data_IF_361742650762
#
_entry.id   IF_361742650762
#
_cell.length_a   1.000
_cell.length_b   1.000
_cell.length_c   1.000
_cell.angle_alpha   90.00
_cell.angle_beta   90.00
_cell.angle_gamma   90.00
#
_symmetry.space_group_name_H-M   'P 1'
#
loop_
_entity.id
_entity.type
_entity.pdbx_description
1 polymer ?
#
# COMPACT_ATOMS: atom_id res chain seq x y z
N UNK A 1 12.26 7.87 -7.94
CA UNK A 1 11.33 7.89 -7.41
C UNK A 1 10.26 7.24 -6.13
N UNK A 2 10.13 7.95 -5.53
CA UNK A 2 9.65 7.03 -4.34
C UNK A 2 8.00 7.47 -4.54
N UNK A 3 6.79 6.92 -4.77
CA UNK A 3 4.99 6.63 -4.35
C UNK A 3 4.68 6.16 -3.16
N UNK A 4 4.15 7.12 -2.37
CA UNK A 4 3.22 6.63 -1.19
C UNK A 4 1.85 7.18 -2.29
N UNK A 5 1.26 5.60 -2.01
CA UNK A 5 -0.24 5.30 -2.72
C UNK A 5 -1.10 4.80 -1.40
N UNK A 6 -2.42 5.42 -0.87
CA UNK A 6 -3.31 5.05 -0.34
C UNK A 6 -5.21 5.36 -0.87
N UNK A 7 -5.71 4.66 -0.95
CA UNK A 7 -7.14 4.51 -0.55
C UNK A 7 -7.52 5.11 0.79
N UNK A 8 -8.51 5.91 0.62
CA UNK A 8 -8.75 6.73 1.83
C UNK A 8 -9.99 7.36 1.70
N UNK A 9 -11.09 7.41 2.94
CA UNK A 9 -12.41 7.82 3.21
C UNK A 9 -12.38 9.55 2.85
N UNK A 10 -13.91 10.05 2.87
CA UNK A 10 -13.79 11.63 2.81
C UNK A 10 -13.06 12.40 4.10
N UNK A 11 -13.32 11.38 5.33
CA UNK A 11 -12.99 11.72 6.78
C UNK A 11 -11.51 11.65 6.62
N UNK A 12 -10.99 10.77 5.85
CA UNK A 12 -9.21 11.02 5.79
C UNK A 12 -8.88 9.28 6.41
N UNK A 13 -9.27 8.21 6.57
CA UNK A 13 -9.09 7.33 7.44
C UNK A 13 -8.86 6.16 5.96
N UNK A 14 -7.30 5.54 6.32
CA UNK A 14 -7.00 4.64 5.29
C UNK A 14 -7.26 3.32 5.73
N UNK A 15 -8.07 2.95 6.82
CA UNK A 15 -8.26 2.01 7.19
C UNK A 15 -10.09 2.13 8.57
N UNK A 16 -10.91 1.15 8.96
CA UNK A 16 -11.81 1.27 9.62
C UNK A 16 -11.42 0.42 10.62
N UNK A 17 -12.19 0.90 12.13
CA UNK A 17 -12.09 0.56 13.37
C UNK A 17 -11.56 -1.05 13.70
N UNK A 18 -11.32 -1.46 14.66
CA UNK A 18 -11.13 -2.58 14.89
C UNK A 18 -10.49 -3.88 13.66
N UNK A 19 -9.74 -3.57 13.33
CA UNK A 19 -9.20 -4.59 11.92
C UNK A 19 -9.07 -5.69 13.04
N UNK A 20 -9.01 -6.96 12.56
CA UNK A 20 -8.92 -8.86 12.75
C UNK A 20 -8.57 -9.45 11.72
N UNK A 21 -7.80 -10.28 11.65
CA UNK A 21 -7.58 -11.47 11.05
C UNK A 21 -8.74 -11.33 10.02
N UNK A 22 -10.17 -11.71 10.41
CA UNK A 22 -11.38 -11.29 9.22
C UNK A 22 -11.36 -10.58 8.29
N UNK A 23 -11.53 -9.29 9.18
CA UNK A 23 -11.42 -7.96 8.72
C UNK A 23 -10.42 -7.32 8.61
N UNK A 24 -9.53 -7.50 8.16
CA UNK A 24 -7.90 -6.87 7.98
C UNK A 24 -7.64 -5.52 7.94
N UNK A 25 -8.81 -4.80 7.22
CA UNK A 25 -8.75 -3.66 6.80
C UNK A 25 -9.91 -2.74 8.29
N UNK A 26 -10.37 -3.32 9.03
CA UNK A 26 -11.41 -2.90 10.06
C UNK A 26 -12.89 -2.92 9.25
N UNK A 27 -13.89 -2.47 9.69
CA UNK A 27 -15.31 -2.11 9.77
C UNK A 27 -15.13 -1.23 8.59
N UNK A 28 -16.07 -1.54 7.70
CA UNK A 28 -15.96 -0.60 6.53
C UNK A 28 -14.92 -0.28 5.35
N UNK A 29 -13.61 -1.02 5.64
CA UNK A 29 -12.23 -0.38 5.43
C UNK A 29 -12.80 -1.41 4.27
N UNK A 30 -12.69 -2.21 3.51
CA UNK A 30 -12.96 -2.70 2.15
C UNK A 30 -13.84 -1.67 1.31
N UNK A 31 -14.66 -1.24 1.62
CA UNK A 31 -15.18 -0.11 0.70
C UNK A 31 -14.30 0.67 0.09
N UNK A 32 -12.91 1.00 0.59
CA UNK A 32 -12.11 2.20 0.13
C UNK A 32 -11.56 1.26 -0.96
N UNK A 33 -11.63 0.36 -1.48
CA UNK A 33 -10.88 -0.27 -2.23
C UNK A 33 -11.91 -1.34 -3.48
N UNK A 34 -13.00 -0.87 -3.23
CA UNK A 34 -14.09 -1.20 -4.33
C UNK A 34 -14.09 -0.69 -5.67
N UNK A 35 -13.46 0.53 -6.09
CA UNK A 35 -13.11 1.17 -6.99
C UNK A 35 -11.92 0.30 -7.88
N UNK A 36 -11.06 -0.29 -6.87
CA UNK A 36 -10.30 -0.76 -8.20
C UNK A 36 -10.29 -2.29 -8.41
N UNK A 37 -11.55 -2.88 -6.96
CA UNK A 37 -11.66 -4.23 -7.63
C UNK A 37 -11.99 -5.14 -8.61
N UNK A 38 -12.92 -4.07 -9.36
CA UNK A 38 -13.33 -4.10 -10.47
C UNK A 38 -12.42 -3.82 -11.96
N UNK A 39 -11.66 -3.40 -11.84
CA UNK A 39 -10.35 -2.98 -12.67
C UNK A 39 -9.58 -4.18 -13.34
N UNK A 40 -9.82 -4.95 -14.66
CA UNK A 40 -8.86 -5.22 -15.23
C UNK A 40 -7.83 -5.26 -14.90
N UNK A 41 -7.00 -4.16 -14.19
CA UNK A 41 -5.22 -4.45 -14.51
C UNK A 41 -4.99 -4.54 -13.00
N UNK A 42 -6.13 -4.44 -12.22
CA UNK A 42 -6.01 -5.14 -11.09
C UNK A 42 -6.45 -6.52 -11.14
N UNK A 43 -7.49 -6.89 -11.46
CA UNK A 43 -8.00 -8.43 -11.64
C UNK A 43 -7.03 -9.17 -12.11
N UNK A 44 -5.96 -9.00 -13.23
CA UNK A 44 -4.95 -9.72 -13.83
C UNK A 44 -3.76 -10.27 -13.25
N UNK A 45 -3.37 -9.44 -11.98
CA UNK A 45 -2.52 -10.02 -11.68
C UNK A 45 -2.78 -10.40 -10.68
N UNK A 46 -3.65 -10.61 -9.88
CA UNK A 46 -4.31 -11.44 -9.05
C UNK A 46 -5.36 -12.63 -9.69
N UNK A 47 -4.68 -13.57 -10.99
CA UNK A 47 -5.12 -14.45 -11.45
C UNK A 47 -6.48 -14.53 -11.94
N UNK A 48 -7.49 -12.89 -11.66
CA UNK A 48 -8.95 -13.17 -11.60
C UNK A 48 -9.12 -12.80 -12.96
N UNK A 49 -10.02 -13.40 -13.81
CA UNK A 49 -10.52 -12.80 -15.16
C UNK A 49 -11.99 -11.40 -15.56
N UNK A 50 -11.41 -11.17 -16.87
CA UNK A 50 -12.29 -10.13 -17.20
C UNK A 50 -12.13 -8.72 -16.12
N UNK A 51 -12.95 -7.63 -15.81
CA UNK A 51 -13.50 -6.45 -15.62
C UNK A 51 -13.15 -5.42 -16.15
N UNK A 52 -13.03 -4.19 -15.72
CA UNK A 52 -13.61 -3.06 -16.32
C UNK A 52 -12.56 -2.18 -16.58
N UNK A 53 -12.56 -1.65 -17.77
CA UNK A 53 -11.28 -0.54 -18.09
C UNK A 53 -11.62 0.74 -18.19
N UNK A 54 -11.18 1.37 -17.57
CA UNK A 54 -11.36 3.29 -17.54
C UNK A 54 -10.52 3.78 -17.24
N UNK A 55 -10.75 5.07 -16.98
CA UNK A 55 -9.59 6.42 -16.44
C UNK A 55 -8.90 5.68 -14.99
N UNK A 56 -9.74 4.76 -14.30
CA UNK A 56 -9.04 4.67 -13.22
C UNK A 56 -8.09 3.29 -13.46
N UNK A 57 -7.76 2.81 -14.72
CA UNK A 57 -6.90 1.38 -15.08
C UNK A 57 -5.35 2.16 -15.18
N UNK A 58 -5.60 3.11 -15.82
CA UNK A 58 -4.01 3.83 -15.93
C UNK A 58 -3.20 4.18 -14.48
N UNK A 59 -4.10 4.29 -13.35
CA UNK A 59 -3.60 4.46 -12.50
C UNK A 59 -2.97 3.26 -11.54
N UNK A 60 -3.79 2.19 -11.58
CA UNK A 60 -3.07 1.01 -11.09
C UNK A 60 -1.88 0.14 -11.93
N UNK A 61 -1.98 0.71 -13.71
CA UNK A 61 -0.99 0.35 -14.71
C UNK A 61 0.64 1.22 -13.88
N UNK A 62 0.18 2.43 -13.42
CA UNK A 62 1.47 3.04 -12.72
C UNK A 62 1.86 2.91 -11.78
N UNK A 63 1.07 2.56 -11.02
CA UNK A 63 1.39 1.83 -9.81
C UNK A 63 2.46 0.57 -9.94
N UNK A 64 1.63 -0.29 -10.46
CA UNK A 64 2.44 -1.47 -10.76
C UNK A 64 3.66 -1.29 -11.32
N UNK A 65 3.80 -0.53 -12.22
CA UNK A 65 5.19 -0.15 -12.84
C UNK A 65 6.57 -0.28 -11.95
N UNK A 66 6.36 0.18 -10.58
CA UNK A 66 7.50 0.17 -10.07
C UNK A 66 8.00 -1.03 -10.05
N UNK A 67 9.72 -1.01 -9.86
CA UNK A 67 10.34 -2.03 -9.67
C UNK A 67 10.74 -2.68 -8.45
N UNK A 68 10.12 -1.84 -7.21
CA UNK A 68 10.17 -2.70 -6.18
C UNK A 68 8.65 -2.14 -5.47
N UNK A 69 8.51 -2.92 -4.38
CA UNK A 69 7.21 -2.51 -3.23
C UNK A 69 8.08 -2.05 -1.56
N UNK A 70 7.22 -1.15 -0.54
CA UNK A 70 8.03 -1.20 0.71
C UNK A 70 6.11 -1.44 1.08
N UNK A 71 6.24 -2.42 2.01
CA UNK A 71 4.44 -2.50 2.98
C UNK A 71 4.83 -2.56 4.50
N UNK A 72 3.86 -2.42 5.34
CA UNK A 72 4.17 -2.95 6.81
C UNK A 72 3.75 -4.12 6.69
N UNK A 73 3.98 -4.56 8.22
CA UNK A 73 4.22 -5.79 8.40
C UNK A 73 2.22 -6.03 8.66
N UNK A 74 1.56 -5.01 9.15
CA UNK A 74 -0.05 -5.53 9.00
C UNK A 74 -0.72 -5.06 8.01
N UNK A 75 0.31 -4.58 6.81
CA UNK A 75 0.01 -4.88 5.50
C UNK A 75 -0.03 -6.41 5.19
N UNK A 76 1.32 -7.30 5.24
CA UNK A 76 1.60 -8.33 4.94
C UNK A 76 0.67 -9.34 5.18
N UNK A 77 0.51 -9.48 6.98
CA UNK A 77 -0.19 -10.89 7.47
C UNK A 77 -1.26 -10.17 8.23
N UNK A 78 -1.42 -9.17 8.83
CA UNK A 78 -2.56 -8.77 10.04
C UNK A 78 -2.13 -8.79 11.31
N UNK A 79 -1.16 -9.42 11.28
CA UNK A 79 -0.16 -9.90 12.32
C UNK A 79 0.77 -8.63 12.99
N UNK A 80 1.20 -8.94 14.30
CA UNK A 80 2.26 -7.59 14.48
C UNK A 80 3.01 -8.05 15.98
N UNK A 81 2.93 -9.60 16.36
CA UNK A 81 3.55 -10.41 17.49
C UNK A 81 5.13 -11.48 17.03
N UNK A 82 5.47 -12.47 17.23
CA UNK A 82 5.61 -13.10 16.88
C UNK A 82 5.60 -13.91 15.24
N UNK A 83 6.05 -14.38 14.82
CA UNK A 83 5.73 -15.14 13.37
C UNK A 83 5.15 -16.49 13.42
N UNK A 84 5.73 -17.29 14.25
CA UNK A 84 5.35 -18.51 14.79
C UNK A 84 3.96 -18.41 15.54
N UNK A 85 3.59 -17.45 15.52
CA UNK A 85 2.07 -17.10 16.27
C UNK A 85 0.81 -16.60 15.25
N UNK A 86 1.50 -16.13 14.27
CA UNK A 86 0.95 -15.75 12.83
C UNK A 86 0.12 -16.67 12.08
N UNK A 87 -1.26 -16.63 12.24
CA UNK A 87 -1.91 -18.01 11.09
C UNK A 87 -1.36 -17.33 9.42
N UNK A 88 -1.39 -16.18 9.22
CA UNK A 88 -0.80 -15.67 8.18
C UNK A 88 0.84 -15.01 7.76
N UNK A 89 1.61 -15.95 8.84
CA UNK A 89 3.02 -15.72 8.73
C UNK A 89 3.82 -15.57 6.91
N UNK A 90 2.93 -15.84 6.34
CA UNK A 90 3.69 -16.50 4.43
C UNK A 90 2.27 -14.95 3.68
N UNK A 91 1.79 -14.31 3.99
CA UNK A 91 1.54 -13.24 3.93
C UNK A 91 -0.42 -13.98 3.07
N UNK A 92 -0.87 -13.44 2.90
CA UNK A 92 -2.58 -13.67 2.32
C UNK A 92 -2.48 -14.01 1.41
N UNK A 93 -1.52 -13.25 0.36
CA UNK A 93 -1.57 -13.65 -1.22
C UNK A 93 -1.66 -14.78 -2.18
N UNK A 94 -1.22 -15.99 -1.03
CA UNK A 94 -1.51 -17.25 -1.42
C UNK A 94 0.33 -17.25 -1.98
N UNK A 95 0.26 -18.82 -3.30
CA UNK A 95 1.53 -19.24 -3.42
C UNK A 95 2.19 -18.24 -4.73
N UNK A 96 1.22 -17.66 -5.53
CA UNK A 96 1.29 -16.73 -6.42
C UNK A 96 1.07 -15.41 -5.93
N UNK A 97 1.78 -13.96 -5.53
CA UNK A 97 1.41 -12.89 -4.69
C UNK A 97 1.64 -12.32 -6.38
N UNK A 98 0.19 -11.25 -6.29
CA UNK A 98 0.28 -9.95 -7.57
C UNK A 98 1.63 -9.28 -7.96
N UNK A 99 2.46 -9.04 -6.67
CA UNK A 99 3.77 -8.15 -6.89
C UNK A 99 4.37 -8.42 -7.84
N UNK A 100 4.98 -9.87 -7.71
CA UNK A 100 5.96 -10.36 -9.24
C UNK A 100 7.52 -9.33 -9.04
N UNK A 101 7.70 -9.14 -8.36
CA UNK A 101 9.25 -8.30 -7.87
C UNK A 101 9.08 -8.00 -6.79
N UNK A 102 10.62 -7.40 -6.06
CA UNK A 102 11.11 -7.47 -4.81
C UNK A 102 10.04 -7.00 -4.21
N UNK A 103 9.84 -7.12 -2.93
CA UNK A 103 8.96 -6.42 -1.35
C UNK A 103 9.11 -6.46 -0.42
N UNK A 104 9.54 -5.42 0.02
CA UNK A 104 10.52 -5.09 1.37
C UNK A 104 9.08 -4.85 2.79
N UNK A 105 9.13 -5.79 3.36
CA UNK A 105 8.69 -5.93 4.16
C UNK A 105 8.71 -5.42 5.64
N UNK A 106 8.52 -4.08 6.08
CA UNK A 106 8.88 -3.35 7.50
C UNK A 106 8.48 -4.12 8.69
N UNK A 107 9.02 -4.44 9.50
CA UNK A 107 9.06 -5.63 10.97
C UNK A 107 9.76 -5.16 12.26
N UNK A 108 8.73 -5.42 13.05
CA UNK A 108 9.82 -5.31 14.25
C UNK A 108 10.70 -7.10 14.83
N UNK A 109 9.58 -8.12 14.17
CA UNK A 109 10.41 -9.39 13.75
C UNK A 109 11.36 -9.96 13.04
N UNK A 110 12.29 -10.34 12.96
CA UNK A 110 13.12 -10.64 12.47
C UNK A 110 12.81 -11.78 10.86
N UNK A 111 12.92 -12.39 10.28
CA UNK A 111 12.68 -13.87 9.81
C UNK A 111 13.67 -13.90 8.36
N UNK A 112 13.87 -15.05 8.37
CA UNK A 112 14.13 -15.37 6.85
C UNK A 112 13.33 -14.75 5.53
N UNK A 113 14.28 -14.72 4.59
CA UNK A 113 13.36 -14.09 3.16
C UNK A 113 12.78 -15.09 2.63
N UNK A 114 11.46 -14.76 1.99
CA UNK A 114 10.50 -15.61 1.88
C UNK A 114 9.89 -15.01 0.23
N UNK A 115 10.39 -16.85 -0.67
CA UNK A 115 9.30 -16.34 -1.68
C UNK A 115 8.87 -17.11 -2.16
N UNK A 116 7.61 -16.45 -2.81
CA UNK A 116 6.15 -17.14 -3.47
C UNK A 116 6.54 -17.02 -5.09
N UNK A 117 6.49 -17.85 -5.91
CA UNK A 117 6.13 -17.80 -7.23
C UNK A 117 7.44 -16.85 -7.51
N UNK A 118 6.94 -15.09 -8.31
CA UNK A 118 8.05 -14.35 -9.01
C UNK A 118 8.47 -13.15 -7.91
N UNK A 119 7.22 -13.21 -6.75
CA UNK A 119 7.48 -12.27 -5.57
C UNK A 119 8.63 -12.82 -4.58
N UNK A 120 9.50 -11.74 -4.08
CA UNK A 120 10.39 -12.25 -2.77
C UNK A 120 10.20 -11.24 -1.90
N UNK A 121 10.13 -11.51 -0.63
CA UNK A 121 9.61 -10.81 0.75
C UNK A 121 10.89 -11.10 1.50
N UNK A 122 11.44 -9.61 1.57
CA UNK A 122 12.71 -9.28 2.19
C UNK A 122 12.15 -8.69 3.30
N UNK A 123 12.51 -9.11 4.88
CA UNK A 123 11.92 -8.40 6.12
C UNK A 123 12.76 -7.86 6.93
N UNK A 124 12.68 -6.29 6.94
CA UNK A 124 13.23 -5.65 7.27
C UNK A 124 13.33 -4.86 8.71
N UNK A 125 14.16 -5.39 9.59
CA UNK A 125 13.58 -4.54 11.26
C UNK A 125 14.70 -3.29 11.25
N UNK A 126 15.40 -2.93 10.69
CA UNK A 126 16.14 -1.67 10.91
C UNK A 126 15.15 -0.67 10.29
N UNK A 127 13.88 -0.10 10.15
CA UNK A 127 12.85 0.68 9.81
C UNK A 127 13.20 0.97 8.72
N UNK A 128 12.16 2.14 8.40
CA UNK A 128 11.83 2.70 7.17
C UNK A 128 12.42 2.83 6.19
N UNK A 129 13.72 3.59 6.67
CA UNK A 129 15.48 4.51 5.97
C UNK A 129 15.46 3.27 4.71
N UNK A 130 15.79 2.10 5.89
CA UNK A 130 16.71 0.79 5.38
C UNK A 130 15.67 0.14 4.73
N UNK A 131 14.78 0.12 4.76
CA UNK A 131 13.78 -0.87 3.74
C UNK A 131 13.39 0.24 2.28
N UNK A 132 13.50 1.36 2.18
CA UNK A 132 13.10 2.22 0.66
C UNK A 132 14.73 2.45 0.30
N UNK A 133 15.97 2.66 0.71
CA UNK A 133 17.27 2.05 0.14
C UNK A 133 17.64 1.28 -0.15
N UNK A 134 17.07 -0.21 0.23
CA UNK A 134 16.92 -1.16 -0.23
C UNK A 134 16.25 -1.88 -1.40
N UNK A 135 14.99 -0.85 -1.40
CA UNK A 135 14.08 -1.08 -2.29
C UNK A 135 14.18 0.20 -3.61
N UNK A 136 14.83 1.08 -3.40
CA UNK A 136 15.62 1.63 -4.21
C UNK A 136 16.78 0.81 -5.61
N UNK A 137 17.74 0.21 -4.20
CA UNK A 137 19.03 -0.79 -5.06
C UNK A 137 18.08 -1.64 -6.06
N UNK A 138 17.46 -2.27 -5.29
CA UNK A 138 16.86 -3.47 -5.70
C UNK A 138 15.16 -3.09 -7.12
N UNK A 139 15.04 -2.02 -7.14
CA UNK A 139 14.46 -1.02 -8.32
C UNK A 139 14.68 -1.17 -9.48
N UNK A 140 15.88 -0.92 -9.45
CA UNK A 140 17.23 -0.94 -11.13
C UNK A 140 16.75 0.78 -11.63
N UNK A 141 16.09 1.68 -10.93
CA UNK A 141 15.87 3.12 -11.55
C UNK A 141 14.83 3.04 -11.72
N UNK A 142 13.53 2.11 -11.81
CA UNK A 142 12.29 2.10 -12.23
C UNK A 142 11.08 2.81 -11.06
N UNK A 143 11.79 2.85 -9.88
CA UNK A 143 11.17 3.46 -8.48
C UNK A 143 10.39 2.83 -7.51
N UNK A 144 10.22 2.73 -6.32
CA UNK A 144 9.37 2.07 -5.10
C UNK A 144 8.55 2.77 -4.83
N UNK A 145 7.36 1.80 -4.70
CA UNK A 145 5.55 2.16 -4.61
C UNK A 145 5.73 1.98 -3.09
N UNK A 146 5.48 2.63 -1.63
CA UNK A 146 4.83 2.38 -0.63
C UNK A 146 3.83 2.07 -0.98
N UNK A 147 3.19 0.81 -0.93
CA UNK A 147 2.03 0.22 -0.61
C UNK A 147 0.75 0.67 0.66
N UNK A 148 1.73 0.92 1.43
CA UNK A 148 0.97 1.12 3.36
C UNK A 148 1.53 0.21 3.95
N UNK A 149 1.31 -0.35 5.17
CA UNK A 149 -0.26 0.85 5.52
C UNK A 149 0.22 2.02 6.08
N UNK A 150 -1.08 2.80 6.53
CA UNK A 150 -0.76 4.25 6.84
C UNK A 150 0.45 4.18 7.92
N UNK A 151 0.81 3.41 8.72
CA UNK A 151 1.69 3.99 9.67
C UNK A 151 3.30 4.05 9.02
N UNK A 152 3.47 2.78 7.52
CA UNK A 152 4.90 3.03 6.84
C UNK A 152 4.84 4.43 6.19
N UNK A 153 3.94 4.62 5.59
CA UNK A 153 3.61 6.04 4.67
C UNK A 153 3.88 7.34 5.75
N UNK A 154 3.12 7.35 7.02
CA UNK A 154 3.52 8.59 7.91
C UNK A 154 4.93 8.56 8.12
N UNK A 155 5.65 7.20 8.78
CA UNK A 155 7.03 7.33 8.84
C UNK A 155 8.03 7.78 7.35
N UNK A 156 7.59 7.13 6.35
CA UNK A 156 8.61 7.40 5.36
C UNK A 156 7.99 8.88 5.13
N UNK A 157 7.08 9.70 5.38
CA UNK A 157 6.57 10.93 4.90
C UNK A 157 7.55 12.22 6.30
N UNK A 158 7.30 11.42 6.97
CA UNK A 158 8.59 12.08 8.09
C UNK A 158 9.71 12.35 8.23
N UNK A 159 10.46 10.80 7.17
CA UNK A 159 11.73 10.90 7.32
C UNK A 159 12.42 11.41 5.86
N UNK A 160 10.84 12.42 5.04
CA UNK A 160 11.42 12.73 3.90
C UNK A 160 12.04 11.95 2.94
N UNK A 161 11.19 10.67 2.32
CA UNK A 161 11.77 9.75 2.07
C UNK A 161 10.36 9.64 1.08
N UNK A 162 9.46 10.40 0.55
CA UNK A 162 8.33 10.37 0.36
C UNK A 162 8.53 11.55 -0.99
N UNK A 163 8.59 11.50 -2.53
CA UNK A 163 9.01 12.15 -3.37
C UNK A 163 7.49 12.58 -4.06
N UNK A 164 6.50 11.65 -3.78
CA UNK A 164 5.31 11.69 -4.42
C UNK A 164 4.00 11.10 -3.18
N UNK A 165 2.94 11.24 -3.34
CA UNK A 165 1.60 11.43 -2.55
C UNK A 165 0.46 11.26 -3.72
N UNK A 166 -0.04 9.45 -3.95
CA UNK A 166 -1.14 9.28 -4.18
C UNK A 166 -2.24 9.22 -3.22
N UNK A 167 -3.20 9.95 -3.49
CA UNK A 167 -3.95 9.14 -2.42
C UNK A 167 -5.21 9.56 -3.50
N UNK A 168 -6.45 8.19 -3.26
CA UNK A 168 -7.43 7.71 -4.00
C UNK A 168 -8.76 8.38 -2.62
N UNK A 169 -9.12 9.47 -2.79
CA UNK A 169 -10.33 9.80 -2.03
C UNK A 169 -12.02 9.30 -2.19
N UNK A 170 -12.05 7.93 -1.24
CA UNK A 170 -13.38 7.61 -1.85
C UNK A 170 -14.62 8.18 -1.08
N UNK A 171 -16.08 8.46 -2.04
CA UNK A 171 -16.83 9.29 -1.16
C UNK A 171 -17.72 8.91 -0.34
N UNK A 172 -17.30 8.12 0.85
CA UNK A 172 -17.61 7.48 2.14
C UNK A 172 -17.45 8.18 3.34
N UNK A 173 -18.08 8.06 3.99
CA UNK A 173 -17.15 8.14 5.52
C UNK A 173 -16.83 7.02 6.40
N UNK A 174 -15.84 6.69 7.02
CA UNK A 174 -15.72 5.72 7.89
C UNK A 174 -15.77 5.90 9.46
N UNK A 175 -16.12 7.57 10.44
CA UNK A 175 -16.24 7.66 11.06
C UNK A 175 -15.45 7.70 12.49
N UNK A 176 -14.53 6.36 12.09
CA UNK A 176 -13.43 6.08 13.24
C UNK A 176 -12.73 5.11 12.03
N UNK A 177 -11.08 4.49 12.90
CA UNK A 177 -10.14 4.16 12.15
C UNK A 177 -8.52 4.53 11.94
N UNK A 178 -8.03 4.02 11.55
CA UNK A 178 -6.62 4.41 11.28
C UNK A 178 -6.63 5.68 10.21
N UNK A 179 -6.05 6.71 10.15
CA UNK A 179 -6.05 8.00 9.66
C UNK A 179 -4.61 8.16 9.18
N UNK A 180 -4.77 8.47 7.87
CA UNK A 180 -3.56 9.05 6.91
C UNK A 180 -2.45 9.26 7.44
N UNK A 181 -2.90 10.89 7.51
CA UNK A 181 -2.66 11.95 7.82
C UNK A 181 -2.03 12.45 9.48
N UNK A 182 -2.12 11.65 9.99
CA UNK A 182 -2.10 11.92 11.70
C UNK A 182 -0.84 12.26 12.24
N UNK A 183 -0.26 13.23 13.17
CA UNK A 183 0.58 13.08 13.46
C UNK A 183 2.19 13.43 12.04
N UNK A 184 1.47 14.48 11.63
CA UNK A 184 2.42 14.52 10.53
C UNK A 184 3.09 16.50 10.72
N UNK A 185 3.86 16.94 10.56
CA UNK A 185 3.88 18.00 10.55
C UNK A 185 3.10 19.12 9.59
N UNK A 186 2.99 20.34 10.08
CA UNK A 186 2.19 21.03 9.09
C UNK A 186 3.08 21.31 7.68
N UNK A 187 2.48 21.12 6.38
CA UNK A 187 3.30 21.44 5.27
C UNK A 187 2.47 21.78 4.05
N UNK A 188 2.86 22.10 2.79
CA UNK A 188 2.55 22.24 2.15
C UNK A 188 2.69 21.72 0.85
N UNK A 189 1.77 21.36 0.26
CA UNK A 189 2.47 20.39 -0.74
C UNK A 189 1.55 20.58 -2.11
N UNK A 190 2.54 20.58 -3.37
CA UNK A 190 1.94 20.95 -4.90
C UNK A 190 1.30 19.69 -5.21
N UNK A 191 0.51 20.43 -6.35
CA UNK A 191 -1.11 19.84 -6.81
C UNK A 191 -0.78 19.11 -8.08
N UNK A 192 0.17 17.88 -8.65
CA UNK A 192 0.57 18.05 -9.94
C UNK A 192 -0.94 17.00 -10.90
N UNK A 193 -1.43 16.44 -10.56
CA UNK A 193 -2.44 15.78 -11.05
C UNK A 193 -3.94 15.81 -9.94
N UNK A 194 -4.76 15.74 -10.65
CA UNK A 194 -6.08 15.42 -10.04
C UNK A 194 -7.21 14.81 -11.32
N UNK A 195 -7.79 13.73 -10.94
CA UNK A 195 -8.34 12.81 -11.82
C UNK A 195 -9.79 12.47 -11.01
N UNK A 196 -10.95 12.81 -11.51
CA UNK A 196 -12.57 12.77 -10.93
C UNK A 196 -12.63 11.20 -11.71
N UNK A 197 -12.98 10.72 -11.11
CA UNK A 197 -13.88 9.70 -11.48
C UNK A 197 -14.53 8.90 -10.74
N UNK A 198 -15.98 8.22 -11.51
CA UNK A 198 -17.23 8.06 -10.66
C UNK A 198 -17.24 7.48 -9.06
N UNK A 199 -15.98 6.23 -8.49
CA UNK A 199 -15.76 5.70 -7.53
C UNK A 199 -14.50 6.56 -6.44
N UNK A 200 -14.10 7.07 -7.17
CA UNK A 200 -13.02 7.82 -6.25
C UNK A 200 -12.51 9.12 -7.01
N UNK A 201 -12.05 10.14 -6.06
CA UNK A 201 -11.03 11.38 -6.89
C UNK A 201 -9.79 11.26 -6.71
N UNK A 202 -8.96 11.12 -7.49
CA UNK A 202 -7.51 10.64 -7.04
C UNK A 202 -6.26 11.92 -7.64
N UNK A 203 -5.76 11.98 -6.59
CA UNK A 203 -4.78 13.17 -6.35
C UNK A 203 -3.49 13.21 -6.44
N UNK A 204 -2.74 13.48 -6.94
CA UNK A 204 -1.24 13.21 -6.78
C UNK A 204 -0.66 14.44 -6.57
N UNK A 205 0.09 14.20 -5.40
CA UNK A 205 0.56 15.61 -5.05
C UNK A 205 2.13 15.03 -4.14
N UNK A 206 3.11 16.25 -4.87
CA UNK A 206 4.85 16.55 -4.63
C UNK A 206 5.20 16.90 -3.14
N UNK A 207 5.27 16.29 -2.79
CA UNK A 207 6.07 16.21 -1.57
C UNK A 207 7.36 17.38 -1.37
#
# INVERSE_FOLDING_TARGET
MVVAEMSVSLDGFGAGPAPSLEDPLGKGGMDLHEWVFRLAAWRKPHGLEGGEVDVDSALVEESQAAGAVVMGRKMFSSGDGPWESDPNANGWWGDEPPFRKPVFVVTHHAREQLVLGETTFTFVNEGVEAAVERAREAAGGEGVHISGGADVIQQCIRAGLVDVLDLHVVPIFLGDGRRLLDGLDPARLEVERVIAAPRATHIRYRL
#
